data_IF_245586868545
#
_entry.id   IF_245586868545
#
_cell.length_a   1.000
_cell.length_b   1.000
_cell.length_c   1.000
_cell.angle_alpha   90.00
_cell.angle_beta   90.00
_cell.angle_gamma   90.00
#
_symmetry.space_group_name_H-M   'P 1'
#
loop_
_entity.id
_entity.type
_entity.pdbx_description
1 polymer ?
#
# COMPACT_ATOMS: atom_id res chain seq x y z
N UNK A 1 108.89 -39.26 -5.28
CA UNK A 1 108.25 -37.53 -5.06
C UNK A 1 107.27 -37.58 -6.57
N UNK A 2 107.55 -38.24 -7.81
CA UNK A 2 106.84 -37.86 -9.34
C UNK A 2 105.51 -38.63 -8.81
N UNK A 3 105.32 -39.89 -8.55
CA UNK A 3 103.97 -40.16 -8.07
C UNK A 3 103.11 -39.78 -6.76
N UNK A 4 103.50 -38.85 -5.86
CA UNK A 4 102.56 -37.73 -5.06
C UNK A 4 102.37 -36.49 -5.73
N UNK A 5 103.05 -36.11 -6.65
CA UNK A 5 102.65 -35.09 -7.95
C UNK A 5 101.67 -35.75 -8.44
N UNK A 6 101.95 -36.81 -9.15
CA UNK A 6 100.95 -37.27 -10.29
C UNK A 6 99.60 -37.42 -9.34
N UNK A 7 99.59 -37.92 -8.04
CA UNK A 7 98.59 -38.03 -7.60
C UNK A 7 97.38 -36.82 -7.25
N UNK A 8 98.44 -35.70 -6.25
CA UNK A 8 98.02 -34.39 -6.44
C UNK A 8 97.29 -33.72 -7.67
N UNK A 9 98.13 -33.51 -8.78
CA UNK A 9 97.47 -33.70 -10.23
C UNK A 9 96.19 -33.86 -10.62
N UNK A 10 96.01 -34.97 -10.82
CA UNK A 10 94.56 -35.78 -10.45
C UNK A 10 93.82 -35.25 -9.88
N UNK A 11 94.04 -35.26 -8.32
CA UNK A 11 92.99 -34.60 -7.24
C UNK A 11 92.46 -32.90 -7.86
N UNK A 12 93.55 -31.99 -8.24
CA UNK A 12 92.85 -30.91 -8.58
C UNK A 12 92.00 -30.76 -9.99
N UNK A 13 92.60 -31.80 -11.27
CA UNK A 13 91.93 -32.13 -12.07
C UNK A 13 90.39 -32.61 -11.86
N UNK A 14 90.17 -33.08 -11.43
CA UNK A 14 88.55 -33.68 -10.51
C UNK A 14 88.18 -33.20 -9.79
N UNK A 15 88.79 -32.09 -8.66
CA UNK A 15 87.94 -30.83 -8.06
C UNK A 15 88.32 -29.38 -9.24
N UNK A 16 88.90 -29.48 -9.89
CA UNK A 16 88.59 -28.13 -11.26
C UNK A 16 87.23 -28.80 -11.86
N UNK A 17 86.71 -30.30 -12.37
CA UNK A 17 85.64 -30.28 -13.05
C UNK A 17 84.64 -30.00 -12.32
N UNK A 18 84.32 -30.85 -10.41
CA UNK A 18 83.45 -30.69 -10.01
C UNK A 18 82.88 -28.73 -9.60
N UNK A 19 84.08 -28.16 -9.48
CA UNK A 19 84.18 -26.52 -9.33
C UNK A 19 83.25 -26.09 -10.93
N UNK A 20 83.48 -26.53 -12.35
CA UNK A 20 83.03 -26.63 -13.55
C UNK A 20 81.77 -27.01 -13.61
N UNK A 21 81.47 -28.30 -12.84
CA UNK A 21 79.81 -28.61 -12.92
C UNK A 21 79.15 -28.06 -12.10
N UNK A 22 79.41 -27.82 -11.37
CA UNK A 22 78.96 -26.82 -10.18
C UNK A 22 78.70 -25.27 -10.78
N UNK A 23 79.74 -24.73 -11.13
CA UNK A 23 79.08 -23.60 -11.74
C UNK A 23 78.05 -23.07 -12.64
N UNK A 24 78.22 -24.34 -13.55
CA UNK A 24 76.94 -24.43 -15.09
C UNK A 24 75.65 -24.35 -14.28
N UNK A 25 75.37 -25.26 -13.22
CA UNK A 25 74.57 -25.71 -12.10
C UNK A 25 73.85 -24.50 -11.65
N UNK A 26 75.04 -23.66 -11.12
CA UNK A 26 74.56 -22.33 -10.11
C UNK A 26 74.17 -21.24 -11.20
N UNK A 27 75.06 -21.47 -12.25
CA UNK A 27 74.08 -20.34 -13.51
C UNK A 27 73.07 -20.63 -14.15
N UNK A 28 72.88 -21.54 -14.47
CA UNK A 28 71.09 -22.06 -14.86
C UNK A 28 70.30 -22.29 -13.55
N UNK A 29 70.71 -22.53 -12.53
CA UNK A 29 69.42 -22.26 -11.03
C UNK A 29 69.57 -20.33 -11.07
N UNK A 30 70.04 -19.62 -11.40
CA UNK A 30 70.30 -18.13 -11.05
C UNK A 30 69.38 -17.39 -12.38
N UNK A 31 69.71 -18.01 -13.39
CA UNK A 31 68.61 -17.49 -14.53
C UNK A 31 67.10 -17.93 -14.74
N UNK A 32 66.86 -19.07 -14.05
CA UNK A 32 65.81 -19.41 -13.60
C UNK A 32 65.47 -18.66 -12.67
N UNK A 33 65.99 -18.43 -11.33
CA UNK A 33 65.15 -17.66 -10.41
C UNK A 33 65.34 -16.02 -10.52
N UNK A 34 65.80 -15.40 -11.91
CA UNK A 34 65.72 -14.43 -12.42
C UNK A 34 64.27 -14.57 -13.32
N UNK A 35 64.22 -15.43 -14.39
CA UNK A 35 62.73 -15.40 -14.59
C UNK A 35 61.67 -15.60 -13.55
N UNK A 36 61.53 -16.55 -12.44
CA UNK A 36 60.58 -16.60 -11.93
C UNK A 36 60.30 -15.30 -10.76
N UNK A 37 61.67 -14.20 -10.59
CA UNK A 37 61.64 -13.03 -10.41
C UNK A 37 60.86 -11.96 -11.33
N UNK A 38 60.84 -12.12 -12.61
CA UNK A 38 60.04 -11.11 -13.29
C UNK A 38 59.08 -11.39 -13.67
N UNK A 39 58.14 -13.12 -13.74
CA UNK A 39 57.18 -13.07 -13.05
C UNK A 39 56.49 -12.60 -11.73
N UNK A 40 57.21 -12.54 -10.79
CA UNK A 40 56.50 -12.24 -9.60
C UNK A 40 56.52 -10.44 -9.48
N UNK A 41 57.59 -9.80 -10.32
CA UNK A 41 57.59 -8.58 -10.84
C UNK A 41 56.38 -8.00 -11.49
N UNK A 42 55.91 -9.14 -12.61
CA UNK A 42 54.40 -8.49 -13.60
C UNK A 42 52.90 -8.96 -12.61
N UNK A 43 52.99 -9.82 -11.90
CA UNK A 43 51.97 -9.91 -11.04
C UNK A 43 51.67 -9.12 -9.81
N UNK A 44 52.88 -8.70 -9.36
CA UNK A 44 52.95 -7.22 -8.31
C UNK A 44 52.41 -5.82 -9.12
N UNK A 45 52.46 -5.81 -10.41
CA UNK A 45 52.20 -4.73 -11.20
C UNK A 45 50.53 -4.80 -11.77
N UNK A 46 50.41 -6.01 -12.00
CA UNK A 46 48.52 -6.37 -11.82
C UNK A 46 47.59 -6.14 -10.85
N UNK A 47 48.47 -6.92 -9.54
CA UNK A 47 48.04 -6.84 -8.35
C UNK A 47 48.10 -5.10 -7.73
N UNK A 48 48.27 -4.28 -8.15
CA UNK A 48 48.56 -2.67 -8.02
C UNK A 48 47.48 -2.11 -8.66
N UNK A 49 47.23 -2.41 -9.74
CA UNK A 49 46.28 -2.22 -10.62
C UNK A 49 44.51 -2.87 -9.95
N UNK A 50 45.22 -4.23 -9.97
CA UNK A 50 43.29 -4.54 -9.29
C UNK A 50 43.47 -3.42 -8.05
N UNK A 51 43.79 -3.64 -6.93
CA UNK A 51 43.84 -2.61 -6.01
C UNK A 51 43.34 -1.11 -6.62
N UNK A 52 43.96 -0.47 -7.39
CA UNK A 52 43.55 0.46 -7.73
C UNK A 52 41.82 0.79 -7.91
N UNK A 53 41.87 -0.23 -8.94
CA UNK A 53 40.30 -0.82 -8.64
C UNK A 53 39.42 -1.23 -8.08
N UNK A 54 39.49 -1.74 -7.27
CA UNK A 54 38.88 -1.77 -5.42
C UNK A 54 38.99 -0.95 -5.13
N UNK A 55 40.00 -0.05 -4.68
CA UNK A 55 39.44 1.80 -4.00
C UNK A 55 38.02 2.14 -4.78
N UNK A 56 38.58 2.62 -5.60
CA UNK A 56 37.41 3.24 -6.66
C UNK A 56 35.65 2.83 -6.61
N UNK A 57 35.84 1.22 -6.69
CA UNK A 57 34.71 0.67 -6.21
C UNK A 57 34.29 0.82 -5.28
N UNK A 58 35.12 0.99 -4.19
CA UNK A 58 35.28 0.71 -2.92
C UNK A 58 34.06 2.59 -2.46
N UNK A 59 34.82 2.95 -3.24
CA UNK A 59 34.39 4.95 -3.20
C UNK A 59 33.18 4.80 -3.85
N UNK A 60 32.51 4.29 -5.26
CA UNK A 60 31.30 4.38 -6.16
C UNK A 60 30.31 3.83 -5.24
N UNK A 61 30.62 2.42 -4.05
CA UNK A 61 29.65 1.89 -3.56
C UNK A 61 29.05 2.51 -1.77
N UNK A 62 30.42 3.35 -1.27
CA UNK A 62 29.81 4.21 -0.57
C UNK A 62 29.09 5.11 -0.97
N UNK A 63 28.98 6.19 -2.18
CA UNK A 63 28.47 6.86 -2.55
C UNK A 63 26.87 6.69 -2.60
N UNK A 64 26.90 5.35 -2.99
CA UNK A 64 25.42 4.80 -3.37
C UNK A 64 24.70 4.78 -2.11
N UNK A 65 25.52 3.93 -1.20
CA UNK A 65 24.91 3.87 0.53
C UNK A 65 24.44 5.19 0.89
N UNK A 66 25.31 6.36 0.63
CA UNK A 66 24.87 7.86 0.77
C UNK A 66 23.54 8.28 0.12
N UNK A 67 23.14 8.06 -0.98
CA UNK A 67 22.06 7.94 -1.52
C UNK A 67 21.11 6.76 -1.27
N UNK A 68 21.35 5.56 -0.59
CA UNK A 68 20.06 5.18 -0.33
C UNK A 68 19.87 4.82 1.09
N UNK A 69 20.80 5.97 2.15
CA UNK A 69 20.56 6.31 3.50
C UNK A 69 19.45 7.59 2.99
N UNK A 70 19.40 8.45 2.30
CA UNK A 70 18.69 9.07 1.94
C UNK A 70 17.25 8.63 1.31
N UNK A 71 17.45 7.95 0.92
CA UNK A 71 16.09 7.28 0.52
C UNK A 71 15.71 6.26 1.30
N UNK A 72 16.04 5.94 2.17
CA UNK A 72 15.69 5.33 3.44
C UNK A 72 14.75 6.15 4.32
N UNK A 73 15.50 7.49 4.47
CA UNK A 73 15.02 8.23 5.40
C UNK A 73 13.40 8.98 5.04
N UNK A 74 13.67 9.58 3.49
CA UNK A 74 12.46 9.81 3.09
C UNK A 74 11.46 8.74 2.59
N UNK A 75 11.37 7.28 2.88
CA UNK A 75 10.53 6.07 2.85
C UNK A 75 9.69 6.10 4.36
N UNK A 76 10.81 6.18 5.47
CA UNK A 76 10.27 6.50 7.22
C UNK A 76 9.65 7.34 7.51
N UNK A 77 9.88 8.79 6.27
CA UNK A 77 8.86 10.56 6.68
C UNK A 77 7.98 9.55 5.72
N UNK A 78 7.95 8.97 5.01
CA UNK A 78 5.99 8.85 3.91
C UNK A 78 5.53 8.02 4.87
N UNK A 79 6.01 7.01 5.75
CA UNK A 79 5.48 6.32 6.23
C UNK A 79 4.79 6.86 7.45
N UNK A 80 5.40 7.73 8.34
CA UNK A 80 4.89 8.49 9.17
C UNK A 80 4.16 9.31 8.97
N UNK A 81 3.65 9.60 7.42
CA UNK A 81 2.73 10.78 6.99
C UNK A 81 1.21 9.88 6.57
N UNK A 82 1.85 8.46 6.28
CA UNK A 82 1.01 7.59 5.95
C UNK A 82 0.10 7.35 7.34
N UNK A 83 0.53 7.20 8.24
CA UNK A 83 0.05 6.86 9.60
C UNK A 83 -0.93 7.82 9.92
N UNK A 84 -0.33 8.99 10.16
CA UNK A 84 -1.13 10.60 10.31
C UNK A 84 -2.75 10.19 9.18
N UNK A 85 -2.61 9.93 8.33
CA UNK A 85 -3.71 10.29 6.80
C UNK A 85 -4.39 8.73 7.46
N UNK A 86 -4.15 7.92 7.72
CA UNK A 86 -4.65 6.66 8.55
C UNK A 86 -5.47 7.14 9.22
N UNK A 87 -4.67 7.65 10.58
CA UNK A 87 -5.74 8.23 11.50
C UNK A 87 -6.72 9.11 11.35
N UNK A 88 -6.77 10.08 10.20
CA UNK A 88 -7.86 10.71 10.50
C UNK A 88 -8.88 10.53 9.40
N UNK A 89 -8.43 9.25 8.40
CA UNK A 89 -9.51 8.12 7.50
C UNK A 89 -10.58 7.69 8.15
N UNK A 90 -9.96 6.73 9.53
CA UNK A 90 -10.21 6.13 10.26
C UNK A 90 -11.53 7.03 11.33
N UNK A 91 -11.15 8.51 11.89
CA UNK A 91 -11.76 8.98 12.74
C UNK A 91 -12.94 9.56 11.50
N UNK A 92 -12.61 10.24 10.45
CA UNK A 92 -13.89 10.09 9.64
C UNK A 92 -14.84 9.22 8.91
N UNK A 93 -14.47 8.53 8.89
CA UNK A 93 -15.24 7.14 8.41
C UNK A 93 -15.98 6.29 9.86
N UNK A 94 -15.42 6.48 11.18
CA UNK A 94 -15.96 6.35 12.39
C UNK A 94 -17.23 7.46 12.21
N UNK A 95 -16.71 8.89 12.38
CA UNK A 95 -18.10 9.46 12.39
C UNK A 95 -19.21 9.49 11.34
N UNK A 96 -18.35 9.35 10.00
CA UNK A 96 -19.42 8.98 9.10
C UNK A 96 -20.50 7.74 9.50
N UNK A 97 -20.09 6.77 9.95
CA UNK A 97 -20.84 5.63 10.52
C UNK A 97 -21.97 5.97 11.79
N UNK A 98 -21.51 6.58 12.67
CA UNK A 98 -22.55 7.58 13.76
C UNK A 98 -23.29 8.57 13.21
N UNK A 99 -23.23 8.99 11.93
CA UNK A 99 -23.73 9.73 11.30
C UNK A 99 -25.42 9.02 10.52
N UNK A 100 -24.88 7.67 10.48
CA UNK A 100 -25.37 6.60 9.26
C UNK A 100 -26.56 5.81 10.66
N UNK A 101 -26.26 5.66 11.85
CA UNK A 101 -26.58 5.60 12.58
C UNK A 101 -27.93 6.33 13.37
N UNK A 102 -27.73 7.42 13.13
CA UNK A 102 -28.62 8.76 13.47
C UNK A 102 -29.48 8.93 12.11
N UNK A 103 -29.00 8.69 11.01
CA UNK A 103 -29.81 8.43 9.88
C UNK A 103 -31.22 7.62 9.49
N UNK A 104 -30.23 6.14 10.57
CA UNK A 104 -31.35 4.76 10.69
C UNK A 104 -32.38 5.27 11.80
N UNK A 105 -31.91 5.78 12.81
CA UNK A 105 -32.75 6.04 13.43
C UNK A 105 -34.25 7.25 13.46
N UNK A 106 -33.76 8.19 12.49
CA UNK A 106 -34.67 9.45 11.70
C UNK A 106 -35.94 8.48 10.88
N UNK A 107 -35.49 7.68 10.16
CA UNK A 107 -36.36 7.23 9.24
C UNK A 107 -37.25 6.27 9.90
N UNK A 108 -36.58 5.25 10.70
CA UNK A 108 -37.34 4.62 11.88
C UNK A 108 -38.68 5.55 12.59
N UNK A 109 -38.67 6.61 12.79
CA UNK A 109 -39.12 7.77 13.81
C UNK A 109 -40.35 8.10 12.55
N UNK A 110 -40.20 8.33 11.35
CA UNK A 110 -40.64 9.10 10.21
C UNK A 110 -41.18 7.77 9.82
N UNK A 111 -41.11 5.91 9.60
CA UNK A 111 -42.51 5.00 9.10
C UNK A 111 -43.10 5.01 10.68
N UNK A 112 -43.00 5.43 12.01
CA UNK A 112 -44.01 5.48 13.07
C UNK A 112 -45.01 6.70 12.82
N UNK A 113 -44.14 7.70 12.20
CA UNK A 113 -45.55 8.83 12.30
C UNK A 113 -46.15 8.32 11.08
N UNK A 114 -45.83 7.95 9.91
CA UNK A 114 -46.87 7.21 8.88
C UNK A 114 -47.38 6.30 9.62
N UNK A 115 -46.90 5.85 10.34
CA UNK A 115 -48.25 4.44 10.80
C UNK A 115 -49.36 4.84 11.72
N UNK A 116 -48.67 6.09 12.39
CA UNK A 116 -49.69 6.95 12.73
C UNK A 116 -51.01 7.84 12.28
N UNK A 117 -50.21 8.50 11.56
CA UNK A 117 -51.24 9.20 9.94
C UNK A 117 -51.90 7.97 9.62
N UNK A 118 -52.05 6.68 9.03
CA UNK A 118 -52.54 5.82 9.02
C UNK A 118 -53.67 5.85 9.62
N UNK A 119 -53.57 5.70 10.93
CA UNK A 119 -54.48 5.32 11.71
C UNK A 119 -55.80 6.66 11.77
N UNK A 120 -55.00 7.43 11.87
CA UNK A 120 -56.02 8.69 11.93
C UNK A 120 -56.54 8.68 10.49
N UNK A 121 -56.02 8.69 9.49
CA UNK A 121 -56.49 8.47 7.94
C UNK A 121 -58.15 7.44 8.00
N UNK A 122 -57.72 6.71 8.94
CA UNK A 122 -58.74 5.23 9.17
C UNK A 122 -59.85 5.80 9.46
N UNK A 123 -59.11 6.35 10.83
CA UNK A 123 -60.58 6.92 11.87
C UNK A 123 -61.49 8.08 10.94
N UNK A 124 -60.61 9.33 10.12
CA UNK A 124 -61.72 9.71 9.03
C UNK A 124 -62.48 9.17 8.34
N UNK A 125 -61.83 8.20 7.71
CA UNK A 125 -62.90 7.57 6.36
C UNK A 125 -63.80 7.02 7.24
N UNK A 126 -63.37 6.06 8.54
CA UNK A 126 -64.71 5.97 9.34
C UNK A 126 -66.25 6.48 9.44
N UNK A 127 -65.46 8.30 10.11
CA UNK A 127 -66.23 9.47 10.40
C UNK A 127 -67.40 10.24 9.19
N UNK A 128 -66.04 10.08 7.85
CA UNK A 128 -66.96 10.83 7.06
C UNK A 128 -67.89 9.96 6.50
N UNK A 129 -68.03 8.01 6.75
CA UNK A 129 -68.96 7.34 5.69
C UNK A 129 -70.34 7.45 7.60
N UNK A 130 -69.68 7.24 8.24
CA UNK A 130 -71.25 7.59 9.39
C UNK A 130 -71.91 8.84 8.97
N UNK A 131 -71.07 10.46 8.67
CA UNK A 131 -71.46 11.40 7.86
C UNK A 131 -72.59 11.45 7.18
N UNK A 132 -72.09 10.22 6.06
CA UNK A 132 -72.85 10.41 4.64
C UNK A 132 -73.92 9.23 5.05
N UNK A 133 -74.09 8.41 5.72
CA UNK A 133 -75.23 8.01 6.36
C UNK A 133 -76.19 8.56 6.64
N UNK A 134 -75.74 10.07 7.69
CA UNK A 134 -76.83 10.59 8.20
C UNK A 134 -77.23 11.46 7.33
N UNK A 135 -76.45 11.76 6.36
CA UNK A 135 -76.89 12.81 5.26
C UNK A 135 -77.89 11.85 4.40
N UNK A 136 -77.94 11.26 4.09
CA UNK A 136 -78.86 10.07 3.56
C UNK A 136 -80.17 9.60 4.22
N UNK A 137 -79.93 9.94 5.78
CA UNK A 137 -81.54 9.63 6.81
C UNK A 137 -82.02 11.02 6.49
N UNK A 138 -81.12 12.18 6.11
CA UNK A 138 -81.54 13.84 6.67
C UNK A 138 -82.26 13.46 5.10
N UNK A 139 -81.93 13.46 4.01
CA UNK A 139 -82.66 12.68 2.60
C UNK A 139 -84.42 12.46 2.61
N UNK A 140 -83.62 11.34 3.38
CA UNK A 140 -85.10 10.14 3.04
C UNK A 140 -86.34 11.18 4.17
N UNK A 141 -86.30 11.65 5.27
CA UNK A 141 -87.00 12.26 6.34
C UNK A 141 -87.71 13.00 5.10
N UNK A 142 -86.53 14.09 4.77
CA UNK A 142 -87.15 15.42 3.98
C UNK A 142 -87.62 15.05 2.98
N UNK A 143 -87.72 14.08 2.19
CA UNK A 143 -88.54 13.39 1.28
C UNK A 143 -89.98 12.80 1.71
N UNK A 144 -90.15 12.33 3.12
CA UNK A 144 -91.52 11.77 3.48
C UNK A 144 -92.03 13.04 4.04
N UNK A 145 -91.30 13.94 4.51
CA UNK A 145 -92.32 15.11 4.94
C UNK A 145 -92.29 16.03 3.76
N UNK A 146 -91.77 16.30 2.81
CA UNK A 146 -92.40 16.48 1.53
C UNK A 146 -93.04 16.05 1.08
N UNK A 147 -93.34 14.54 0.97
CA UNK A 147 -94.81 14.19 0.37
C UNK A 147 -95.84 13.99 1.90
N UNK A 148 -95.42 13.99 3.03
CA UNK A 148 -96.83 14.65 3.88
C UNK A 148 -97.56 16.10 3.44
N UNK A 149 -96.22 17.15 3.63
CA UNK A 149 -96.38 18.10 2.98
C UNK A 149 -97.52 18.17 1.93
N UNK A 150 -97.29 17.75 1.36
CA UNK A 150 -98.24 17.53 0.06
C UNK A 150 -99.34 17.30 -0.49
N UNK A 151 -99.90 16.10 0.66
CA UNK A 151 -100.69 15.40 1.10
C UNK A 151 -101.82 16.21 1.46
N UNK A 152 -101.00 17.00 2.72
CA UNK A 152 -101.87 18.00 3.77
C UNK A 152 -102.34 19.20 2.81
N UNK A 153 -101.67 19.88 2.00
CA UNK A 153 -101.78 20.86 1.08
C UNK A 153 -102.96 20.72 0.31
N UNK A 154 -102.87 19.39 -0.46
CA UNK A 154 -104.25 18.70 -1.22
C UNK A 154 -105.25 18.66 -0.42
N UNK A 155 -105.23 18.25 0.83
CA UNK A 155 -106.63 18.27 1.47
C UNK A 155 -106.95 19.49 2.50
N UNK A 156 -106.14 20.22 2.42
CA UNK A 156 -106.16 21.59 3.24
C UNK A 156 -107.48 22.21 1.83
N UNK A 157 -106.91 22.39 0.59
CA UNK A 157 -107.54 22.88 -0.58
C UNK A 157 -109.25 22.12 -0.71
N UNK A 158 -108.79 20.45 -0.49
CA UNK A 158 -109.85 20.43 -0.72
C UNK A 158 -111.28 20.68 0.61
N UNK A 159 -111.23 20.97 1.51
CA UNK A 159 -111.79 21.74 2.85
C UNK A 159 -111.85 23.55 2.48
N UNK A 160 -111.57 23.74 1.36
CA UNK A 160 -112.09 25.31 0.55
C UNK A 160 -111.86 26.23 1.52
N UNK A 161 -112.73 27.42 1.79
CA UNK A 161 -112.34 28.08 2.87
C UNK A 161 -111.80 27.97 4.07
N UNK A 162 -112.38 27.38 5.09
CA UNK A 162 -112.13 26.36 6.44
C UNK A 162 -110.49 25.88 5.82
N UNK A 163 -110.00 25.35 4.72
CA UNK A 163 -108.73 24.97 4.80
C UNK A 163 -107.81 26.17 4.30
N UNK A 164 -107.80 26.67 4.41
CA UNK A 164 -106.88 28.39 3.68
C UNK A 164 -105.62 28.38 4.92
N UNK A 165 -105.61 28.76 6.27
CA UNK A 165 -104.64 28.41 7.14
C UNK A 165 -103.82 27.22 6.62
N UNK A 166 -104.19 26.12 7.06
CA UNK A 166 -103.55 24.83 6.74
C UNK A 166 -102.88 24.59 5.60
N UNK A 167 -103.13 25.09 4.16
CA UNK A 167 -102.38 25.39 3.18
C UNK A 167 -101.37 26.23 3.28
N UNK A 168 -101.50 27.10 4.01
CA UNK A 168 -100.17 28.10 3.86
C UNK A 168 -99.22 27.30 4.77
N UNK A 169 -99.75 26.24 5.41
CA UNK A 169 -98.52 25.83 6.73
C UNK A 169 -97.74 24.85 6.24
N UNK A 170 -98.66 23.97 5.13
CA UNK A 170 -98.15 22.56 4.41
C UNK A 170 -97.72 23.21 3.54
N UNK A 171 -97.58 24.36 2.73
CA UNK A 171 -96.66 24.67 1.53
C UNK A 171 -95.42 25.21 2.19
N UNK A 172 -95.31 26.14 3.58
CA UNK A 172 -94.43 25.94 4.28
C UNK A 172 -93.65 24.90 4.95
N UNK A 173 -94.33 23.66 5.34
CA UNK A 173 -93.62 22.59 5.45
C UNK A 173 -93.04 21.86 4.25
N UNK A 174 -93.47 22.35 3.10
CA UNK A 174 -92.75 21.58 1.96
C UNK A 174 -91.65 22.25 1.67
N UNK A 175 -91.53 23.90 1.61
CA UNK A 175 -90.68 24.67 1.06
C UNK A 175 -89.26 23.99 2.28
N UNK A 176 -89.59 23.88 3.85
CA UNK A 176 -88.53 23.39 4.53
C UNK A 176 -88.11 22.23 4.20
N UNK A 177 -88.74 21.55 3.84
CA UNK A 177 -88.73 19.99 3.06
C UNK A 177 -87.61 20.05 2.59
N UNK A 178 -88.28 20.96 1.01
CA UNK A 178 -87.02 20.98 0.12
C UNK A 178 -85.83 21.41 0.26
N UNK A 179 -85.16 22.56 1.20
CA UNK A 179 -84.47 23.14 1.73
C UNK A 179 -83.71 22.11 2.18
N UNK A 180 -84.42 21.68 3.25
CA UNK A 180 -83.38 20.33 3.80
C UNK A 180 -82.84 18.93 2.84
N UNK A 181 -83.59 19.10 1.70
CA UNK A 181 -83.08 17.63 0.70
C UNK A 181 -81.85 18.54 0.23
N UNK A 182 -81.84 19.84 0.06
CA UNK A 182 -80.56 20.89 -0.57
C UNK A 182 -79.62 20.76 -0.25
N UNK A 183 -79.68 21.13 1.23
CA UNK A 183 -78.79 20.87 2.37
C UNK A 183 -77.89 19.61 2.43
N UNK A 184 -78.95 18.32 2.59
CA UNK A 184 -78.23 16.74 2.86
C UNK A 184 -77.78 16.59 1.68
N UNK A 185 -77.65 16.85 0.19
CA UNK A 185 -77.12 17.03 -1.00
C UNK A 185 -75.91 17.34 -1.32
N UNK A 186 -76.02 18.57 -0.47
CA UNK A 186 -74.74 19.60 -0.42
C UNK A 186 -73.57 18.72 0.67
N UNK A 187 -74.29 18.38 1.89
CA UNK A 187 -73.17 17.63 2.64
C UNK A 187 -72.75 16.35 2.09
N UNK A 188 -73.71 15.49 1.13
CA UNK A 188 -73.52 14.60 0.33
C UNK A 188 -71.87 14.40 -0.53
N UNK A 189 -72.30 15.97 -1.31
CA UNK A 189 -70.73 16.13 -2.15
C UNK A 189 -69.64 16.65 -1.50
N UNK A 190 -69.75 17.27 -0.59
CA UNK A 190 -68.72 17.51 0.27
C UNK A 190 -68.47 15.97 1.21
N UNK A 191 -68.91 15.10 1.27
CA UNK A 191 -68.41 13.99 1.92
C UNK A 191 -67.69 13.09 1.07
N UNK A 192 -68.12 12.95 -0.64
CA UNK A 192 -67.84 12.26 -1.49
C UNK A 192 -66.55 13.13 -1.42
N UNK A 193 -66.53 14.30 -1.72
CA UNK A 193 -64.86 15.19 -2.18
C UNK A 193 -63.86 14.85 -0.99
N UNK A 194 -64.17 14.60 0.64
CA UNK A 194 -63.50 14.72 1.40
C UNK A 194 -62.85 12.77 1.37
N UNK A 195 -63.87 11.98 0.71
CA UNK A 195 -63.21 10.98 0.57
C UNK A 195 -62.44 10.64 -0.56
N UNK A 196 -62.25 11.25 -1.61
CA UNK A 196 -61.31 11.52 -2.75
C UNK A 196 -60.02 11.97 -1.94
N UNK A 197 -60.05 13.66 -1.16
CA UNK A 197 -58.71 13.77 -0.66
C UNK A 197 -57.73 12.88 0.53
N UNK A 198 -59.23 11.56 1.07
CA UNK A 198 -58.53 10.57 2.34
C UNK A 198 -57.84 10.08 1.77
N UNK A 199 -58.52 9.19 0.70
CA UNK A 199 -57.67 8.59 -0.91
C UNK A 199 -56.54 9.22 -1.35
N UNK A 200 -56.67 10.13 -1.73
CA UNK A 200 -54.94 10.52 -2.07
C UNK A 200 -53.90 10.31 -1.03
N UNK A 201 -54.88 11.04 0.43
CA UNK A 201 -53.58 11.12 1.39
C UNK A 201 -53.49 9.74 1.12
N UNK A 202 -54.27 8.77 1.76
CA UNK A 202 -53.49 6.89 2.15
C UNK A 202 -52.61 6.95 0.66
N UNK A 203 -52.49 6.97 -0.34
CA UNK A 203 -51.51 6.59 -1.46
C UNK A 203 -50.41 7.53 -1.04
N UNK A 204 -50.06 8.66 -0.78
CA UNK A 204 -49.31 9.71 -0.68
C UNK A 204 -48.29 8.93 0.94
N UNK A 205 -49.36 8.40 1.74
CA UNK A 205 -48.39 7.10 2.84
C UNK A 205 -48.15 5.97 2.83
N UNK A 206 -48.44 5.07 1.68
CA UNK A 206 -48.05 4.06 0.88
C UNK A 206 -46.52 4.78 0.15
N UNK A 207 -46.66 5.76 -0.91
CA UNK A 207 -45.16 6.05 -1.44
C UNK A 207 -44.08 6.24 -0.49
N UNK A 208 -44.76 7.28 0.53
CA UNK A 208 -43.93 7.67 1.57
C UNK A 208 -43.18 6.20 2.69
N UNK A 209 -43.63 5.28 2.67
CA UNK A 209 -43.36 4.08 3.77
C UNK A 209 -42.44 3.09 2.77
N UNK A 210 -43.02 3.37 1.15
CA UNK A 210 -41.86 2.71 0.22
C UNK A 210 -40.79 3.41 0.19
N UNK A 211 -40.53 4.59 0.00
CA UNK A 211 -39.51 5.39 -0.28
C UNK A 211 -38.63 5.40 1.00
N UNK A 212 -38.96 5.17 2.48
CA UNK A 212 -38.55 5.28 3.31
C UNK A 212 -37.92 3.67 3.82
N UNK A 213 -38.84 2.81 3.39
CA UNK A 213 -38.12 1.28 3.19
C UNK A 213 -36.86 1.28 2.16
N UNK A 214 -36.69 2.13 0.98
CA UNK A 214 -35.54 2.01 0.43
C UNK A 214 -34.45 2.47 0.93
N UNK A 215 -34.92 3.55 1.43
CA UNK A 215 -33.88 4.70 2.18
C UNK A 215 -33.10 4.23 2.93
N UNK A 216 -33.59 3.44 4.06
CA UNK A 216 -32.97 2.22 4.81
C UNK A 216 -32.18 0.88 4.54
N UNK A 217 -32.82 0.35 3.39
CA UNK A 217 -31.86 -0.34 2.51
C UNK A 217 -30.67 -0.11 1.94
N UNK A 218 -30.47 0.87 1.15
CA UNK A 218 -29.41 2.08 1.04
C UNK A 218 -28.44 2.50 1.92
N UNK A 219 -28.97 3.20 2.97
CA UNK A 219 -28.10 2.94 4.13
C UNK A 219 -27.43 2.16 4.92
N UNK A 220 -28.01 0.84 4.97
CA UNK A 220 -27.08 -0.59 5.04
C UNK A 220 -26.20 -1.18 4.25
N UNK A 221 -26.38 -0.56 3.22
CA UNK A 221 -25.02 -1.16 2.37
C UNK A 221 -23.81 0.17 2.34
N UNK A 222 -24.27 2.19 2.39
CA UNK A 222 -23.09 2.71 3.04
C UNK A 222 -22.78 2.36 4.36
N UNK A 223 -23.43 1.81 5.32
CA UNK A 223 -22.53 1.67 6.59
C UNK A 223 -21.47 0.01 6.39
N UNK A 224 -21.85 -0.22 5.83
CA UNK A 224 -21.16 -1.64 4.94
C UNK A 224 -20.32 -1.40 4.18
N UNK A 225 -20.08 -0.09 3.47
CA UNK A 225 -19.25 0.27 2.64
C UNK A 225 -17.87 1.02 4.05
N UNK A 226 -18.15 1.81 4.77
CA UNK A 226 -17.99 2.14 6.11
C UNK A 226 -16.92 1.06 7.09
N UNK A 227 -17.63 0.41 7.13
CA UNK A 227 -16.88 -1.02 8.02
C UNK A 227 -15.74 -1.37 6.79
N UNK A 228 -16.10 -1.53 5.96
CA UNK A 228 -14.86 -1.71 5.00
C UNK A 228 -13.77 -0.86 5.03
N UNK A 229 -13.95 -0.03 4.93
CA UNK A 229 -12.77 1.07 4.71
C UNK A 229 -12.22 1.41 6.15
N UNK A 230 -12.78 0.57 7.40
CA UNK A 230 -12.38 0.83 8.54
C UNK A 230 -11.35 -0.08 8.61
N UNK A 231 -11.82 -1.45 8.22
CA UNK A 231 -11.08 -2.86 8.45
C UNK A 231 -9.91 -2.44 7.31
N UNK A 232 -9.98 -1.86 5.98
CA UNK A 232 -8.57 -1.47 5.18
C UNK A 232 -7.99 -0.84 5.75
N UNK A 233 -8.33 0.18 7.14
CA UNK A 233 -7.11 1.38 7.01
C UNK A 233 -6.59 0.91 7.82
N UNK A 234 -7.11 -0.10 9.06
CA UNK A 234 -6.79 -1.04 9.89
C UNK A 234 -5.67 -2.14 9.45
N UNK A 235 -5.63 -2.65 7.89
CA UNK A 235 -4.84 -3.15 7.81
C UNK A 235 -3.35 -2.07 6.99
N UNK A 236 -3.81 -1.14 6.88
CA UNK A 236 -2.64 0.09 5.92
C UNK A 236 -2.13 0.29 7.38
N UNK A 237 -2.52 0.49 8.20
CA UNK A 237 -1.74 0.89 9.64
C UNK A 237 -0.64 -0.53 9.71
N UNK A 238 -1.20 -1.36 9.62
CA UNK A 238 -0.10 -2.91 10.14
C UNK A 238 1.00 -2.55 9.02
N UNK A 239 0.59 -2.28 7.69
CA UNK A 239 1.93 -2.20 6.60
C UNK A 239 2.35 -1.14 6.53
N UNK A 240 2.12 -0.19 7.62
CA UNK A 240 2.69 1.03 7.67
C UNK A 240 3.92 0.69 9.45
N UNK A 241 3.68 -0.17 9.75
CA UNK A 241 4.28 -0.32 11.21
C UNK A 241 5.50 -1.40 10.52
N UNK A 242 4.90 -2.58 9.09
CA UNK A 242 6.13 -3.70 8.39
C UNK A 242 7.09 -2.74 7.94
N UNK A 243 6.48 -1.59 7.35
CA UNK A 243 7.26 -1.05 6.66
C UNK A 243 8.36 0.36 7.12
N UNK A 244 7.94 0.24 8.77
CA UNK A 244 8.97 1.28 9.49
C UNK A 244 10.39 0.11 10.35
N UNK A 245 9.65 -1.06 10.08
CA UNK A 245 10.19 -2.47 10.68
C UNK A 245 11.67 -2.19 10.09
N UNK A 246 11.08 -2.63 8.51
CA UNK A 246 12.06 -2.90 7.32
C UNK A 246 12.88 -1.75 7.12
N UNK A 247 12.46 -0.25 7.31
CA UNK A 247 12.96 0.75 7.40
C UNK A 247 14.47 0.50 8.06
N UNK A 248 14.18 0.63 9.54
CA UNK A 248 15.04 0.96 10.75
C UNK A 248 16.19 -0.64 9.98
N UNK A 249 15.81 -1.65 10.20
CA UNK A 249 16.75 -2.65 9.30
C UNK A 249 17.26 -2.22 8.64
N UNK A 250 16.73 -1.84 7.48
CA UNK A 250 17.69 -1.29 5.84
C UNK A 250 18.67 -0.10 6.37
N UNK A 251 18.26 0.83 7.32
CA UNK A 251 19.41 2.06 7.56
C UNK A 251 20.52 1.06 8.68
N UNK A 252 20.49 0.26 9.26
CA UNK A 252 21.12 -0.77 10.12
C UNK A 252 22.14 -1.60 9.06
N UNK A 253 21.65 -2.35 8.02
CA UNK A 253 22.05 -2.82 6.54
C UNK A 253 23.26 -2.15 6.63
N UNK A 254 22.41 -0.50 5.69
CA UNK A 254 23.59 0.48 5.18
C UNK A 254 24.55 0.83 5.95
N UNK A 255 24.58 1.18 7.53
CA UNK A 255 25.58 1.51 8.17
C UNK A 255 26.43 0.39 8.08
N UNK A 256 26.56 -1.03 8.01
CA UNK A 256 27.12 -1.35 8.52
C UNK A 256 27.93 -1.95 6.62
N UNK A 257 27.11 -1.38 5.90
CA UNK A 257 27.97 -1.73 4.12
C UNK A 257 29.05 -0.62 4.28
N UNK A 258 28.82 0.61 4.74
CA UNK A 258 29.43 1.97 4.84
C UNK A 258 30.51 1.39 5.91
N UNK A 259 30.94 0.54 6.86
CA UNK A 259 32.02 0.70 8.01
C UNK A 259 32.72 -0.40 6.87
N UNK A 260 32.11 -1.46 6.23
CA UNK A 260 33.01 -2.92 5.64
C UNK A 260 33.35 -1.99 4.35
N UNK A 261 32.99 -1.00 3.60
CA UNK A 261 33.43 -0.46 2.43
C UNK A 261 34.80 0.41 2.71
N UNK A 262 34.72 1.12 4.23
CA UNK A 262 35.68 1.89 4.92
C UNK A 262 37.15 1.11 5.29
N UNK A 263 37.02 -0.12 5.45
CA UNK A 263 37.51 -1.44 5.69
C UNK A 263 38.27 -1.52 4.45
N UNK A 264 37.31 -2.43 3.52
CA UNK A 264 37.89 -2.19 2.36
C UNK A 264 39.10 -1.15 1.41
N UNK A 265 38.33 -0.07 1.84
CA UNK A 265 39.46 0.94 0.91
C UNK A 265 40.64 0.92 2.22
N UNK A 266 40.68 0.60 3.50
CA UNK A 266 41.85 0.82 4.33
C UNK A 266 42.77 -0.54 3.73
N UNK A 267 42.29 -1.57 3.67
CA UNK A 267 42.69 -2.84 3.45
C UNK A 267 43.52 -2.86 2.06
N UNK A 268 42.70 -2.17 1.00
CA UNK A 268 43.33 -1.55 -0.15
C UNK A 268 45.02 -1.12 0.04
N UNK A 269 44.70 0.03 0.51
CA UNK A 269 45.63 1.12 0.94
C UNK A 269 46.58 0.19 0.92
N UNK A 270 46.71 -0.49 2.39
CA UNK A 270 47.68 -1.72 2.97
C UNK A 270 47.91 -2.35 2.15
N UNK A 271 47.17 -3.18 1.04
CA UNK A 271 47.75 -3.97 0.35
C UNK A 271 48.98 -3.52 -1.20
N UNK A 272 48.55 -2.47 -1.34
CA UNK A 272 49.09 -1.60 -2.11
C UNK A 272 50.78 -0.97 -1.41
N UNK A 273 50.98 -0.47 -0.22
CA UNK A 273 52.36 -0.62 0.63
C UNK A 273 53.11 -1.95 0.52
N UNK A 274 52.15 -3.21 0.95
CA UNK A 274 52.21 -4.74 0.62
C UNK A 274 53.34 -4.97 -0.87
N UNK A 275 52.36 -4.71 -1.73
CA UNK A 275 53.07 -4.15 -3.04
C UNK A 275 54.14 -4.03 -3.29
N UNK A 276 54.38 -2.47 -3.26
CA UNK A 276 55.63 -1.77 -3.14
C UNK A 276 56.81 -2.48 -2.56
N UNK A 277 56.47 -3.14 -1.27
CA UNK A 277 57.31 -3.64 -0.46
C UNK A 277 57.96 -5.35 -1.74
N UNK A 278 57.21 -5.64 -1.84
CA UNK A 278 57.45 -6.98 -2.60
C UNK A 278 57.84 -6.44 -3.95
N UNK A 279 57.75 -5.32 -4.57
CA UNK A 279 58.17 -4.75 -5.93
C UNK A 279 59.80 -4.78 -5.73
N UNK A 280 59.61 -3.73 -4.56
CA UNK A 280 61.46 -3.79 -4.44
C UNK A 280 62.30 -5.08 -3.65
N UNK A 281 61.81 -5.70 -3.01
CA UNK A 281 62.55 -7.20 -2.79
C UNK A 281 62.62 -7.87 -3.84
N UNK A 282 61.58 -8.02 -5.20
CA UNK A 282 61.98 -8.76 -6.43
C UNK A 282 63.02 -8.05 -6.58
N UNK A 283 63.20 -6.71 -7.18
CA UNK A 283 64.09 -5.76 -7.63
C UNK A 283 65.52 -6.19 -6.95
N UNK A 284 65.58 -6.52 -5.96
CA UNK A 284 66.79 -6.60 -5.61
C UNK A 284 67.03 -8.12 -5.80
N UNK A 285 66.02 -9.25 -5.30
CA UNK A 285 66.59 -11.04 -6.02
C UNK A 285 67.02 -10.56 -7.47
N UNK A 286 66.47 -9.48 -8.42
CA UNK A 286 66.91 -9.59 -10.09
C UNK A 286 68.31 -9.73 -9.90
N UNK A 287 68.71 -8.09 -9.23
CA UNK A 287 70.44 -7.72 -8.74
C UNK A 287 71.11 -8.94 -8.36
N UNK A 288 70.51 -9.67 -7.47
CA UNK A 288 71.52 -10.91 -6.51
C UNK A 288 71.62 -11.83 -7.82
N UNK A 289 70.66 -12.71 -8.58
CA UNK A 289 70.48 -13.66 -9.34
C UNK A 289 71.72 -12.87 -10.72
N UNK A 290 71.66 -12.02 -10.92
CA UNK A 290 72.69 -11.35 -11.81
C UNK A 290 73.83 -11.64 -11.29
N UNK A 291 74.40 -10.79 -10.11
CA UNK A 291 75.49 -11.06 -9.38
C UNK A 291 76.00 -12.63 -9.06
N UNK A 292 75.38 -13.48 -8.85
CA UNK A 292 75.33 -14.99 -9.14
C UNK A 292 75.70 -15.62 -10.25
N UNK A 293 75.13 -15.14 -11.25
CA UNK A 293 75.66 -15.58 -12.43
C UNK A 293 76.59 -15.47 -13.24
N UNK A 294 76.92 -13.95 -13.17
CA UNK A 294 78.50 -13.07 -13.10
C UNK A 294 79.52 -13.96 -12.21
N UNK A 295 79.06 -14.14 -11.29
CA UNK A 295 80.35 -15.33 -10.29
C UNK A 295 80.28 -16.42 -10.87
N UNK A 296 79.60 -17.10 -11.25
CA UNK A 296 79.38 -18.40 -11.79
C UNK A 296 80.02 -18.65 -12.52
N UNK A 297 79.91 -17.47 -14.03
CA UNK A 297 80.81 -17.27 -15.13
C UNK A 297 82.39 -17.23 -15.07
N UNK A 298 82.51 -16.53 -13.92
CA UNK A 298 83.86 -16.26 -13.26
C UNK A 298 84.59 -17.58 -12.62
N UNK A 299 84.29 -18.28 -12.05
CA UNK A 299 84.33 -19.54 -11.28
C UNK A 299 84.97 -20.28 -12.28
N UNK A 300 83.83 -20.24 -14.08
CA UNK A 300 84.11 -21.02 -14.52
C UNK A 300 85.53 -20.94 -15.61
N UNK A 301 85.61 -19.36 -15.69
CA UNK A 301 86.57 -19.42 -16.29
C UNK A 301 88.17 -19.72 -15.60
N UNK A 302 88.28 -18.83 -14.37
CA UNK A 302 89.27 -19.75 -13.67
C UNK A 302 89.43 -21.15 -13.30
N UNK A 303 88.44 -22.00 -13.70
CA UNK A 303 88.42 -23.21 -13.83
C UNK A 303 89.20 -23.57 -15.06
N UNK A 304 88.57 -23.24 -16.52
CA UNK A 304 89.54 -23.33 -17.52
C UNK A 304 90.77 -23.07 -17.37
N UNK A 305 91.66 -21.92 -16.67
CA UNK A 305 92.59 -21.26 -16.96
C UNK A 305 93.09 -22.96 -16.04
N UNK A 306 93.11 -22.76 -14.82
CA UNK A 306 93.76 -24.19 -13.98
C UNK A 306 93.52 -25.07 -14.61
N UNK A 307 92.49 -25.73 -15.50
CA UNK A 307 92.53 -27.06 -16.44
C UNK A 307 93.44 -27.13 -17.45
N UNK A 308 93.57 -25.45 -18.13
CA UNK A 308 94.99 -25.28 -19.27
C UNK A 308 96.20 -25.42 -18.45
N UNK A 309 96.49 -25.12 -16.92
CA UNK A 309 97.96 -24.76 -16.43
C UNK A 309 97.95 -26.29 -16.00
N UNK A 310 97.05 -27.41 -15.72
CA UNK A 310 97.20 -28.62 -15.35
C UNK A 310 97.55 -29.45 -16.39
N UNK A 311 96.71 -29.18 -17.79
CA UNK A 311 97.54 -29.51 -18.64
C UNK A 311 98.47 -29.85 -19.18
N UNK A 312 99.13 -28.79 -18.93
CA UNK A 312 100.63 -29.10 -18.90
C UNK A 312 102.04 -28.99 -18.45
N UNK A 313 100.87 -30.00 -17.31
CA UNK A 313 101.96 -31.32 -16.83
C UNK A 313 101.76 -32.50 -17.42
N UNK A 314 102.26 -32.47 -18.71
CA UNK A 314 102.50 -33.74 -19.27
C UNK A 314 102.73 -34.73 -17.67
N UNK A 315 101.66 -35.84 -17.94
CA UNK A 315 101.49 -36.69 -16.72
C UNK A 315 101.70 -38.13 -18.02
N UNK A 316 102.92 -38.72 -18.26
CA UNK A 316 103.58 -39.89 -18.97
C UNK A 316 103.52 -41.14 -17.53
#
# INVERSE_FOLDING_TARGET
MVLNIKGLIGTIAANAQFVQDASVELSDSSKESATAAEHVAGNIQEMSHDVEVQVRGSEETSRAIEEMAIGIQRVAENASVMADHSSHTSEHAALGNDLLGKLQQQIVSILKSVDQLAETVHSLTRKSDEIGLIASSITTFANQTNLLSLNASIEAARAGEHGKGFNVVANEIRKLAAQSIASADGINQLIHETRTEIASVSQSMLTTKQEAGTGSAMMQEVNQSFQTILASVTHIVTQIHETSAITEQMSASSQQISATMDHSAASSAQMLVKSQTVAAATEEQLAMMQNIAAASEQLRSVVNTLNESVAFFKIV
#
